data_IF_351760808342
#
_entry.id   IF_351760808342
#
_cell.length_a   1.000
_cell.length_b   1.000
_cell.length_c   1.000
_cell.angle_alpha   90.00
_cell.angle_beta   90.00
_cell.angle_gamma   90.00
#
_symmetry.space_group_name_H-M   'P 1'
#
loop_
_entity.id
_entity.type
_entity.pdbx_description
1 polymer ?
#
# COMPACT_ATOMS: atom_id res chain seq x y z
N UNK A 1 -40.19 27.63 -14.57
CA UNK A 1 -41.86 28.15 -14.52
C UNK A 1 -41.06 29.94 -14.87
N UNK A 2 -41.13 30.62 -15.83
CA UNK A 2 -40.75 31.73 -16.45
C UNK A 2 -41.60 32.53 -16.43
N UNK A 3 -42.42 33.22 -15.08
CA UNK A 3 -43.45 34.22 -15.15
C UNK A 3 -43.73 34.91 -13.71
N UNK A 4 -42.59 36.01 -14.10
CA UNK A 4 -43.09 37.59 -13.62
C UNK A 4 -42.03 38.52 -13.06
N UNK A 5 -41.53 39.19 -13.97
CA UNK A 5 -40.63 40.32 -13.08
C UNK A 5 -39.13 40.19 -13.15
N UNK A 6 -38.86 40.46 -14.62
CA UNK A 6 -37.89 40.26 -15.80
C UNK A 6 -36.06 40.71 -15.08
N UNK A 7 -36.43 41.47 -13.94
CA UNK A 7 -35.28 41.62 -13.23
C UNK A 7 -34.75 40.69 -11.83
N UNK A 8 -36.14 40.79 -10.78
CA UNK A 8 -35.98 40.20 -10.00
C UNK A 8 -35.86 38.39 -9.75
N UNK A 9 -36.31 38.26 -10.73
CA UNK A 9 -36.37 36.83 -11.16
C UNK A 9 -35.17 36.13 -11.45
N UNK A 10 -34.27 37.09 -12.17
CA UNK A 10 -33.43 36.66 -13.22
C UNK A 10 -32.16 36.84 -12.01
N UNK A 11 -32.17 37.49 -10.83
CA UNK A 11 -31.04 37.83 -9.73
C UNK A 11 -31.30 36.84 -9.14
N UNK A 12 -32.74 36.19 -8.66
CA UNK A 12 -33.04 35.28 -7.42
C UNK A 12 -32.25 34.10 -8.46
N UNK A 13 -32.63 34.10 -9.33
CA UNK A 13 -31.67 33.02 -10.53
C UNK A 13 -29.75 32.98 -10.25
N UNK A 14 -30.05 34.07 -10.75
CA UNK A 14 -27.80 33.85 -10.78
C UNK A 14 -27.47 33.85 -8.83
N UNK A 15 -28.19 34.11 -8.21
CA UNK A 15 -27.74 33.92 -6.60
C UNK A 15 -28.05 32.40 -6.26
N UNK A 16 -29.24 31.94 -7.22
CA UNK A 16 -29.41 30.57 -6.68
C UNK A 16 -28.42 29.57 -7.10
N UNK A 17 -27.91 30.09 -8.43
CA UNK A 17 -26.72 29.88 -9.15
C UNK A 17 -25.64 29.81 -8.52
N UNK A 18 -25.69 31.16 -8.14
CA UNK A 18 -23.71 30.93 -7.66
C UNK A 18 -23.88 30.47 -5.97
N UNK A 19 -24.97 30.20 -5.54
CA UNK A 19 -25.07 29.26 -4.07
C UNK A 19 -24.59 27.83 -4.77
N UNK A 20 -25.08 27.23 -5.65
CA UNK A 20 -25.02 26.03 -6.22
C UNK A 20 -23.60 25.76 -6.64
N UNK A 21 -22.66 26.32 -7.45
CA UNK A 21 -21.13 26.43 -7.95
C UNK A 21 -21.20 26.76 -6.85
N UNK A 22 -20.89 27.51 -5.51
CA UNK A 22 -20.14 27.29 -4.32
C UNK A 22 -20.22 26.13 -3.62
N UNK A 23 -21.73 25.18 -3.63
CA UNK A 23 -21.61 24.28 -3.02
C UNK A 23 -21.27 23.06 -3.89
N UNK A 24 -20.56 23.24 -5.32
CA UNK A 24 -20.29 22.07 -5.84
C UNK A 24 -18.61 22.66 -5.70
N UNK A 25 -17.57 23.46 -5.82
CA UNK A 25 -16.42 23.72 -5.35
C UNK A 25 -16.38 23.01 -3.68
N UNK A 26 -17.55 23.42 -3.17
CA UNK A 26 -16.89 22.57 -1.54
C UNK A 26 -16.58 21.28 -1.76
N UNK A 27 -18.24 20.44 -2.62
CA UNK A 27 -17.83 19.08 -2.67
C UNK A 27 -16.57 18.54 -4.01
N UNK A 28 -16.08 19.28 -4.10
CA UNK A 28 -14.93 19.04 -5.02
C UNK A 28 -13.46 19.45 -4.40
N UNK A 29 -13.54 19.90 -3.27
CA UNK A 29 -12.33 20.01 -2.61
C UNK A 29 -12.26 19.11 -1.11
N UNK A 30 -13.84 19.07 -1.33
CA UNK A 30 -14.18 17.49 -0.19
C UNK A 30 -13.53 16.37 -1.00
N UNK A 31 -13.87 16.16 -1.88
CA UNK A 31 -13.37 14.80 -2.97
C UNK A 31 -11.84 14.56 -3.49
N UNK A 32 -11.30 15.87 -3.88
CA UNK A 32 -9.98 16.15 -3.28
C UNK A 32 -9.62 15.80 -1.95
N UNK A 33 -9.72 15.66 -0.69
CA UNK A 33 -8.97 16.02 0.22
C UNK A 33 -9.09 14.21 0.84
N UNK A 34 -10.21 13.80 0.12
CA UNK A 34 -10.42 12.86 0.25
C UNK A 34 -9.40 11.70 -1.13
N UNK A 35 -9.41 11.88 -1.61
CA UNK A 35 -8.21 11.45 -2.24
C UNK A 35 -6.60 11.31 -1.93
N UNK A 36 -6.48 12.30 -1.56
CA UNK A 36 -5.24 12.41 -0.99
C UNK A 36 -4.74 11.66 0.40
N UNK A 37 -5.98 11.89 1.25
CA UNK A 37 -6.00 10.49 2.27
C UNK A 37 -5.77 8.56 1.91
N UNK A 38 -6.65 8.68 1.32
CA UNK A 38 -6.97 7.47 0.38
C UNK A 38 -5.53 7.33 -0.49
N UNK A 39 -5.21 7.78 -0.92
CA UNK A 39 -3.68 7.89 -1.78
C UNK A 39 -2.58 7.31 -0.57
N UNK A 40 -2.67 8.18 0.05
CA UNK A 40 -1.54 7.71 1.52
C UNK A 40 -1.40 6.87 2.13
N UNK A 41 -2.73 6.70 2.10
CA UNK A 41 -3.01 4.52 3.11
C UNK A 41 -2.89 3.85 1.72
N UNK A 42 -2.80 3.87 0.50
CA UNK A 42 -2.74 3.17 -0.10
C UNK A 42 -0.63 3.08 -0.22
N UNK A 43 -0.34 3.88 -0.13
CA UNK A 43 1.18 4.14 -0.36
C UNK A 43 1.69 3.30 0.96
N UNK A 44 0.97 3.14 2.19
CA UNK A 44 1.52 3.05 3.77
C UNK A 44 1.28 1.19 3.68
N UNK A 45 0.03 0.93 2.62
CA UNK A 45 -0.32 -0.38 2.32
C UNK A 45 0.57 -1.76 2.09
N UNK A 46 0.35 -2.56 3.15
CA UNK A 46 1.32 -3.85 2.11
C UNK A 46 0.88 -3.79 1.13
N UNK A 47 1.19 -4.52 -0.13
CA UNK A 47 1.10 -4.76 -1.17
C UNK A 47 1.69 -5.76 -1.96
N UNK A 48 3.00 -5.57 -1.68
CA UNK A 48 4.26 -6.86 -2.19
C UNK A 48 5.02 -7.69 -1.41
N UNK A 49 3.94 -8.67 -1.30
CA UNK A 49 3.98 -9.86 -0.10
C UNK A 49 4.60 -11.36 -1.16
N UNK A 50 5.70 -12.32 -0.79
CA UNK A 50 5.75 -13.29 -0.85
C UNK A 50 6.71 -14.15 0.29
N UNK A 51 6.39 -15.27 -0.84
CA UNK A 51 7.33 -16.27 0.24
C UNK A 51 7.83 -17.46 -0.38
N UNK A 52 8.96 -18.08 0.19
CA UNK A 52 9.90 -18.98 -0.38
C UNK A 52 10.10 -20.06 0.66
N UNK A 53 9.96 -21.44 0.83
CA UNK A 53 9.87 -22.60 1.22
C UNK A 53 10.58 -23.12 0.67
N UNK A 54 11.63 -23.77 2.09
CA UNK A 54 12.95 -24.61 1.38
C UNK A 54 13.58 -25.18 2.91
N UNK A 55 14.41 -26.12 2.24
CA UNK A 55 14.97 -27.02 3.42
C UNK A 55 16.05 -26.39 3.62
N UNK A 56 16.45 -25.66 4.62
CA UNK A 56 17.67 -24.94 4.97
C UNK A 56 18.77 -25.94 5.66
N UNK A 57 18.52 -27.03 6.09
CA UNK A 57 19.22 -28.45 6.51
C UNK A 57 19.19 -29.44 5.33
N UNK A 58 19.98 -29.85 4.97
CA UNK A 58 19.95 -31.20 4.11
C UNK A 58 19.29 -32.17 4.70
N UNK A 59 19.31 -32.32 6.15
CA UNK A 59 18.33 -34.11 6.43
C UNK A 59 17.36 -33.27 6.92
N UNK A 60 16.39 -32.09 6.29
CA UNK A 60 14.83 -31.87 6.53
C UNK A 60 14.61 -31.90 5.33
N UNK A 61 13.76 -32.64 5.03
CA UNK A 61 12.27 -32.94 4.25
C UNK A 61 11.08 -31.99 4.74
N UNK A 62 10.56 -31.49 3.37
CA UNK A 62 9.56 -30.92 3.61
C UNK A 62 9.35 -29.25 3.50
N UNK A 63 10.59 -28.84 3.01
CA UNK A 63 10.16 -27.23 3.05
C UNK A 63 10.09 -26.47 4.26
N UNK A 64 10.56 -26.94 5.54
CA UNK A 64 10.12 -26.05 6.57
C UNK A 64 10.18 -24.95 7.08
N UNK A 65 11.60 -24.53 6.31
CA UNK A 65 12.12 -23.25 6.80
C UNK A 65 11.32 -22.57 5.43
N UNK A 66 11.43 -20.84 6.00
CA UNK A 66 10.77 -19.86 5.20
C UNK A 66 11.24 -18.15 5.02
N UNK A 67 11.23 -18.03 4.15
CA UNK A 67 11.74 -16.58 3.77
C UNK A 67 10.74 -15.86 3.68
N UNK A 68 10.12 -14.92 4.00
CA UNK A 68 8.74 -13.82 4.01
C UNK A 68 9.27 -12.38 3.68
N UNK A 69 9.08 -11.92 2.30
CA UNK A 69 9.40 -10.47 2.42
C UNK A 69 7.97 -9.54 2.39
N UNK A 70 7.67 -8.58 2.59
CA UNK A 70 6.32 -8.22 3.15
C UNK A 70 6.81 -6.79 3.06
N UNK A 71 6.75 -6.17 1.70
CA UNK A 71 7.01 -4.46 1.12
C UNK A 71 5.98 -3.55 1.00
N UNK A 72 6.19 -2.59 0.99
CA UNK A 72 4.79 -1.63 0.72
C UNK A 72 5.30 -1.03 -0.61
N UNK A 73 4.09 -0.02 -1.22
CA UNK A 73 4.45 -0.02 -3.03
C UNK A 73 5.76 0.89 -3.04
N UNK A 74 6.84 1.29 -2.17
CA UNK A 74 7.79 2.35 -2.34
C UNK A 74 9.15 1.03 -2.14
N UNK A 75 8.33 -0.25 -1.74
CA UNK A 75 9.50 -1.39 -1.52
C UNK A 75 10.10 -1.13 -0.23
N UNK A 76 9.91 -0.93 0.20
CA UNK A 76 10.29 0.10 1.80
C UNK A 76 9.89 -1.80 2.68
N UNK A 77 10.16 -2.29 3.26
CA UNK A 77 9.24 -3.36 4.60
C UNK A 77 10.61 -4.18 5.14
N UNK A 78 10.09 -5.35 5.12
CA UNK A 78 11.01 -6.62 6.05
C UNK A 78 11.09 -7.65 5.40
N UNK A 79 12.26 -8.45 5.48
CA UNK A 79 12.17 -9.78 5.51
C UNK A 79 12.33 -10.65 6.57
N UNK A 80 10.91 -11.22 6.78
CA UNK A 80 11.19 -12.57 7.99
C UNK A 80 11.80 -13.81 7.57
N UNK A 81 12.74 -14.27 8.05
CA UNK A 81 13.42 -15.70 8.11
C UNK A 81 13.18 -16.78 8.71
N UNK A 82 12.11 -17.64 8.98
CA UNK A 82 11.90 -18.76 9.70
C UNK A 82 12.84 -20.23 9.18
N UNK A 83 13.97 -20.68 10.25
CA UNK A 83 14.96 -21.59 9.75
C UNK A 83 14.28 -22.71 11.01
N UNK A 84 13.67 -23.56 10.63
CA UNK A 84 13.01 -25.03 11.31
C UNK A 84 14.27 -25.82 11.73
N UNK A 85 14.88 -25.85 12.56
CA UNK A 85 15.40 -27.35 13.26
C UNK A 85 14.72 -27.81 13.79
N UNK A 86 15.32 -29.43 14.28
CA UNK A 86 14.62 -30.44 14.72
C UNK A 86 13.86 -30.21 16.11
N UNK A 87 14.48 -29.05 16.84
CA UNK A 87 13.88 -28.94 18.15
C UNK A 87 13.44 -27.48 18.46
N UNK A 88 13.86 -26.45 17.54
CA UNK A 88 13.68 -25.10 17.59
C UNK A 88 13.33 -24.68 16.37
N UNK A 89 13.03 -23.24 16.31
CA UNK A 89 12.67 -22.50 14.72
C UNK A 89 13.59 -21.22 15.69
N UNK A 90 14.72 -20.77 14.37
CA UNK A 90 14.93 -19.41 14.72
C UNK A 90 14.41 -18.20 13.86
N UNK A 91 13.95 -17.30 13.92
CA UNK A 91 13.67 -15.92 13.28
C UNK A 91 14.73 -14.76 13.29
N UNK A 92 14.94 -14.18 12.01
CA UNK A 92 15.47 -13.17 11.43
C UNK A 92 15.00 -12.51 10.82
N UNK A 93 15.07 -11.45 10.88
CA UNK A 93 14.46 -10.24 10.38
C UNK A 93 15.76 -8.96 10.04
N UNK A 94 15.45 -8.91 8.66
CA UNK A 94 16.09 -7.76 7.74
C UNK A 94 15.51 -6.64 7.26
N UNK A 95 15.67 -5.63 7.58
CA UNK A 95 14.72 -4.73 7.09
C UNK A 95 14.97 -4.00 5.57
N UNK A 96 14.74 -3.26 4.80
CA UNK A 96 14.42 -3.30 3.45
C UNK A 96 14.09 -1.52 3.27
N UNK A 97 15.04 -0.64 2.74
CA UNK A 97 15.21 0.44 2.11
C UNK A 97 14.82 0.63 0.54
N UNK A 98 13.66 0.48 0.04
CA UNK A 98 13.37 0.66 -1.36
C UNK A 98 14.10 -0.64 -1.97
N UNK A 99 13.99 -1.23 -1.18
CA UNK A 99 14.57 -2.79 -1.52
C UNK A 99 15.62 -3.05 -1.55
N UNK A 100 16.79 -2.21 -0.77
CA UNK A 100 18.11 -2.26 -0.46
C UNK A 100 17.85 -2.88 1.01
N UNK A 101 18.88 -4.06 1.50
CA UNK A 101 18.58 -4.45 3.23
C UNK A 101 20.13 -3.96 3.32
N UNK A 102 20.08 -3.72 4.63
CA UNK A 102 21.22 -2.79 5.13
C UNK A 102 22.41 -4.05 5.66
N UNK A 103 21.97 -5.06 5.60
CA UNK A 103 22.67 -6.73 5.59
C UNK A 103 22.78 -7.40 4.92
N UNK A 104 23.46 -8.11 3.94
CA UNK A 104 23.61 -9.14 3.01
C UNK A 104 22.55 -9.87 3.37
N UNK A 105 21.40 -10.47 2.08
CA UNK A 105 20.75 -11.31 2.30
C UNK A 105 21.11 -13.25 2.29
N UNK A 106 20.63 -13.92 2.06
CA UNK A 106 20.05 -15.26 2.03
C UNK A 106 20.00 -15.78 0.67
N UNK A 107 20.35 -16.29 -0.48
CA UNK A 107 20.07 -16.64 -1.79
C UNK A 107 18.02 -16.79 -1.43
N UNK A 108 17.75 -17.42 -0.74
CA UNK A 108 16.27 -17.04 -0.16
C UNK A 108 15.46 -16.29 0.06
N UNK A 109 16.56 -15.37 0.94
CA UNK A 109 15.50 -13.88 1.30
C UNK A 109 15.82 -12.88 -0.36
N UNK A 110 16.57 -12.92 -0.80
CA UNK A 110 16.85 -12.06 -2.39
C UNK A 110 15.94 -12.90 -3.13
N UNK A 111 15.76 -14.37 -3.31
CA UNK A 111 14.71 -14.35 -4.35
C UNK A 111 12.75 -13.93 -3.30
N UNK A 112 13.01 -14.24 -1.83
CA UNK A 112 11.47 -13.74 -1.52
C UNK A 112 11.43 -12.12 -2.30
N UNK A 113 12.87 -11.31 -1.88
CA UNK A 113 12.19 -10.24 -2.48
C UNK A 113 12.59 -9.88 -3.52
N UNK A 114 12.91 -10.26 -4.10
CA UNK A 114 12.90 -10.64 -6.11
C UNK A 114 11.32 -10.56 -6.19
N UNK A 115 10.64 -12.20 -5.96
CA UNK A 115 9.25 -12.06 -6.07
C UNK A 115 8.45 -11.13 -5.80
N UNK A 116 8.95 -10.46 -4.56
CA UNK A 116 7.59 -9.32 -3.58
C UNK A 116 7.62 -8.50 -4.76
N UNK A 117 8.96 -7.67 -5.87
CA UNK A 117 9.22 -6.51 -6.41
C UNK A 117 8.60 -6.91 -7.97
N UNK A 118 7.95 -8.19 -7.69
CA UNK A 118 7.67 -8.57 -9.34
C UNK A 118 6.08 -8.41 -9.38
N UNK A 119 5.32 -8.26 -8.11
CA UNK A 119 3.80 -8.07 -8.42
C UNK A 119 3.51 -7.09 -7.65
#
# INVERSE_FOLDING_TARGET
MLLGGGKGDLVDFAVSLQGRIDDLHRAVDEVAAGLVRVDRRTDESVRNVSIVRYDAYEDTGGHQSASLAVLDSTRTGVVVTAIQGRDYARIYMKELDRGKASVALSPEEAEAVERAMSR
#
